data_IF_390010223967
#
_entry.id   IF_390010223967
#
_cell.length_a   1.000
_cell.length_b   1.000
_cell.length_c   1.000
_cell.angle_alpha   90.00
_cell.angle_beta   90.00
_cell.angle_gamma   90.00
#
_symmetry.space_group_name_H-M   'P 1'
#
loop_
_entity.id
_entity.type
_entity.pdbx_description
1 polymer ?
#
# COMPACT_ATOMS: atom_id res chain seq x y z
N UNK A 1 -21.97 10.05 39.11
CA UNK A 1 -22.40 9.63 37.93
C UNK A 1 -21.29 9.70 37.27
N UNK A 2 -20.00 10.42 37.57
CA UNK A 2 -18.53 9.80 36.90
C UNK A 2 -18.39 8.22 36.88
N UNK A 3 -18.80 7.27 37.94
CA UNK A 3 -18.45 5.68 37.94
C UNK A 3 -19.07 4.92 36.88
N UNK A 4 -20.21 5.76 36.55
CA UNK A 4 -21.23 4.93 35.53
C UNK A 4 -20.78 5.54 33.89
N UNK A 5 -20.14 6.36 33.91
CA UNK A 5 -19.40 6.76 33.04
C UNK A 5 -18.35 5.78 32.35
N UNK A 6 -17.57 5.51 33.49
CA UNK A 6 -16.52 5.38 33.49
C UNK A 6 -16.29 3.56 33.28
N UNK A 7 -17.53 3.27 34.08
CA UNK A 7 -17.97 1.21 33.68
C UNK A 7 -18.08 1.17 32.23
N UNK A 8 -19.31 2.23 31.36
CA UNK A 8 -19.18 1.94 29.95
C UNK A 8 -17.58 2.21 28.94
N UNK A 9 -17.55 3.05 29.23
CA UNK A 9 -15.94 3.33 28.61
C UNK A 9 -15.12 1.92 28.59
N UNK A 10 -14.72 1.41 30.01
CA UNK A 10 -14.34 0.08 30.11
C UNK A 10 -15.15 -1.05 29.26
N UNK A 11 -16.06 -0.98 29.42
CA UNK A 11 -16.75 -2.24 28.80
C UNK A 11 -16.75 -2.31 27.06
N UNK A 12 -17.03 -0.96 26.70
CA UNK A 12 -16.71 -0.50 25.24
C UNK A 12 -15.31 -0.69 24.58
N UNK A 13 -13.97 -0.85 25.28
CA UNK A 13 -12.97 -0.14 25.04
C UNK A 13 -11.56 -0.43 25.86
N UNK A 14 -11.85 -1.49 26.88
CA UNK A 14 -11.18 -2.80 27.85
C UNK A 14 -10.15 -1.48 28.61
N UNK A 15 -9.43 -2.23 29.58
CA UNK A 15 -9.07 -1.46 30.79
C UNK A 15 -7.60 -1.24 30.45
N UNK A 16 -7.75 0.28 30.58
CA UNK A 16 -6.34 0.86 29.95
C UNK A 16 -4.97 0.81 31.24
N UNK A 17 -3.94 0.02 30.32
CA UNK A 17 -2.45 -0.55 31.37
C UNK A 17 -2.08 0.84 30.74
N UNK A 18 -1.41 1.71 32.13
CA UNK A 18 -0.53 2.51 31.96
C UNK A 18 0.67 1.65 32.47
N UNK A 19 1.55 2.06 31.63
CA UNK A 19 3.31 1.68 31.39
C UNK A 19 4.31 2.39 31.27
N UNK A 20 4.89 2.57 32.32
CA UNK A 20 6.08 3.53 32.72
C UNK A 20 7.58 2.10 32.34
N UNK A 21 8.31 2.63 31.62
CA UNK A 21 9.60 2.15 30.88
C UNK A 21 10.44 2.22 29.76
N UNK A 22 11.32 3.79 30.27
CA UNK A 22 12.72 3.72 30.23
C UNK A 22 13.06 3.83 28.49
N UNK A 23 14.60 4.42 28.77
CA UNK A 23 14.82 5.25 27.30
C UNK A 23 15.65 3.87 26.36
N UNK A 24 15.77 3.84 24.75
CA UNK A 24 16.01 3.52 24.29
C UNK A 24 17.39 4.12 23.02
N UNK A 25 18.58 3.49 23.15
CA UNK A 25 19.43 3.73 22.70
C UNK A 25 19.56 3.44 21.11
N UNK A 26 19.84 4.40 20.37
CA UNK A 26 20.11 4.04 18.90
C UNK A 26 20.96 2.94 17.95
N UNK A 27 20.80 2.31 17.60
CA UNK A 27 21.50 1.54 17.00
C UNK A 27 21.31 1.38 15.23
N UNK A 28 22.34 2.03 14.85
CA UNK A 28 22.56 2.12 13.30
C UNK A 28 22.48 0.86 12.68
N UNK A 29 21.60 0.48 11.68
CA UNK A 29 21.68 -1.39 11.31
C UNK A 29 22.09 -0.56 9.97
N UNK A 30 23.16 -1.28 9.19
CA UNK A 30 23.91 -1.68 7.95
C UNK A 30 23.45 -3.25 7.12
N UNK A 31 22.49 -3.09 5.66
CA UNK A 31 22.47 -4.16 5.60
C UNK A 31 23.58 -5.09 4.95
N UNK A 32 23.14 -6.45 5.12
CA UNK A 32 24.38 -7.23 4.68
C UNK A 32 24.16 -7.69 3.72
N UNK A 33 25.39 -7.68 1.99
CA UNK A 33 25.40 -8.09 1.23
C UNK A 33 25.18 -9.83 1.33
N UNK A 34 24.65 -10.53 0.96
CA UNK A 34 24.67 -12.08 0.60
C UNK A 34 25.24 -12.44 -0.62
N UNK A 35 26.40 -12.73 -0.38
CA UNK A 35 26.98 -13.32 -1.73
C UNK A 35 26.59 -14.59 -1.74
N UNK A 36 26.29 -15.58 -2.92
CA UNK A 36 26.49 -16.62 -3.26
C UNK A 36 26.22 -17.28 -4.58
N UNK A 37 27.39 -17.67 -5.29
CA UNK A 37 27.54 -17.67 -6.95
C UNK A 37 26.64 -17.35 -7.95
N UNK A 38 27.68 -16.08 -8.30
CA UNK A 38 27.68 -16.08 -9.78
C UNK A 38 26.28 -15.31 -10.86
N UNK A 39 25.17 -15.77 -9.96
CA UNK A 39 24.25 -14.92 -10.46
C UNK A 39 23.42 -14.70 -9.82
N UNK A 40 23.10 -12.89 -9.50
CA UNK A 40 22.29 -12.48 -8.77
C UNK A 40 20.87 -12.05 -9.27
N UNK A 41 20.04 -12.72 -8.83
CA UNK A 41 18.34 -12.44 -8.62
C UNK A 41 17.69 -10.95 -8.83
N UNK A 42 19.01 -10.09 -9.04
CA UNK A 42 18.90 -8.86 -9.31
C UNK A 42 17.95 -8.26 -10.34
N UNK A 43 17.02 -9.49 -10.82
CA UNK A 43 15.82 -9.26 -12.12
C UNK A 43 14.73 -9.45 -11.35
N UNK A 44 14.53 -8.61 -10.22
CA UNK A 44 12.96 -7.84 -10.33
C UNK A 44 12.81 -7.06 -11.84
N UNK A 45 11.71 -7.18 -12.31
CA UNK A 45 11.65 -6.37 -13.60
C UNK A 45 11.45 -5.23 -13.43
N UNK A 46 11.13 -4.57 -12.22
CA UNK A 46 11.38 -3.40 -11.88
C UNK A 46 12.18 -3.00 -10.58
N UNK A 47 13.05 -2.95 -11.21
CA UNK A 47 14.17 -2.35 -10.18
C UNK A 47 14.20 -1.41 -9.61
N UNK A 48 15.03 -0.91 -8.26
CA UNK A 48 14.64 -0.28 -6.74
C UNK A 48 13.95 -0.46 -6.11
N UNK A 49 14.32 -0.73 -4.69
CA UNK A 49 13.40 -0.40 -3.58
C UNK A 49 12.70 1.15 -3.79
N UNK A 50 11.43 0.97 -3.36
CA UNK A 50 10.17 2.20 -3.36
C UNK A 50 10.49 3.03 -2.25
N UNK A 51 10.14 4.17 -2.18
CA UNK A 51 10.14 5.02 -1.35
C UNK A 51 9.06 5.22 -1.08
N UNK A 52 8.81 4.72 0.29
CA UNK A 52 7.34 4.97 0.89
C UNK A 52 7.36 5.89 2.21
N UNK A 53 6.65 7.07 1.40
CA UNK A 53 6.62 8.02 2.71
C UNK A 53 5.63 8.01 3.18
N UNK A 54 5.75 7.58 4.76
CA UNK A 54 4.38 8.21 5.52
C UNK A 54 3.66 9.21 5.62
N UNK A 55 2.56 9.72 5.63
CA UNK A 55 2.65 10.99 5.74
C UNK A 55 1.74 10.72 7.32
N UNK A 56 2.52 11.39 8.77
CA UNK A 56 2.69 11.28 9.61
C UNK A 56 1.09 11.87 10.53
N UNK A 57 0.24 12.54 9.64
CA UNK A 57 -0.99 13.45 10.26
C UNK A 57 -1.73 12.68 9.91
N UNK A 58 -1.67 11.67 8.83
CA UNK A 58 -2.58 10.68 8.65
C UNK A 58 -2.28 8.67 8.56
N UNK A 59 -2.58 8.52 9.87
CA UNK A 59 -2.48 6.99 10.08
C UNK A 59 -3.02 6.12 9.17
N UNK A 60 -2.35 5.35 8.52
CA UNK A 60 -2.45 4.60 7.35
C UNK A 60 -2.06 5.17 5.88
N UNK A 61 -1.67 6.29 5.58
CA UNK A 61 -1.83 6.80 4.58
C UNK A 61 -0.36 7.12 4.29
N UNK A 62 0.34 6.73 3.21
CA UNK A 62 1.97 6.44 2.34
C UNK A 62 1.64 6.54 0.86
N UNK A 63 2.24 7.34 0.66
CA UNK A 63 3.07 7.77 -0.58
C UNK A 63 4.42 7.36 -1.31
N UNK A 64 4.19 6.82 -2.21
CA UNK A 64 5.02 6.15 -3.13
C UNK A 64 5.42 6.93 -4.45
N UNK A 65 6.39 7.85 -4.12
CA UNK A 65 6.38 8.96 -5.35
C UNK A 65 7.34 7.68 -6.91
N UNK A 66 6.96 8.75 -8.01
CA UNK A 66 7.58 7.81 -8.94
C UNK A 66 7.76 5.93 -8.93
N UNK A 67 6.01 5.44 -8.77
CA UNK A 67 6.14 4.31 -8.54
C UNK A 67 6.10 3.38 -10.11
N UNK A 68 5.17 4.47 -11.10
CA UNK A 68 5.61 4.16 -12.19
C UNK A 68 6.52 4.67 -13.07
N UNK A 69 7.19 4.21 -14.00
CA UNK A 69 8.19 5.13 -14.91
C UNK A 69 7.25 5.32 -15.93
N UNK A 70 7.94 6.29 -16.58
CA UNK A 70 7.28 7.04 -17.85
C UNK A 70 7.24 6.28 -18.75
N UNK A 71 7.51 4.89 -18.96
CA UNK A 71 7.50 4.11 -20.19
C UNK A 71 6.14 3.04 -19.57
N UNK A 72 6.16 3.23 -17.94
CA UNK A 72 4.82 2.18 -17.77
C UNK A 72 4.38 2.74 -17.46
N UNK A 73 3.90 4.08 -17.27
CA UNK A 73 2.97 5.27 -17.15
C UNK A 73 2.50 5.20 -18.61
N UNK A 74 3.26 5.44 -19.86
CA UNK A 74 2.70 5.30 -21.10
C UNK A 74 2.04 3.95 -21.90
N UNK A 75 2.75 2.82 -21.38
CA UNK A 75 2.09 1.13 -21.55
C UNK A 75 0.44 1.23 -20.68
N UNK A 76 0.43 1.81 -19.72
CA UNK A 76 -0.82 1.49 -18.70
C UNK A 76 -1.81 2.21 -19.51
N UNK A 77 -1.43 3.75 -19.97
CA UNK A 77 -2.60 4.52 -20.55
C UNK A 77 -2.57 4.26 -21.95
N UNK A 78 -1.62 3.80 -22.66
CA UNK A 78 -2.53 2.97 -24.00
C UNK A 78 -2.88 1.55 -24.22
N UNK A 79 -3.01 0.62 -22.47
CA UNK A 79 -3.75 -0.14 -22.24
C UNK A 79 -5.02 0.04 -21.99
N UNK A 80 -5.50 1.28 -21.42
CA UNK A 80 -6.84 1.75 -21.02
C UNK A 80 -7.43 2.33 -22.12
N UNK A 81 -6.58 2.95 -22.63
CA UNK A 81 -7.02 3.83 -24.11
C UNK A 81 -7.70 2.40 -24.91
N UNK A 82 -7.13 1.10 -25.05
CA UNK A 82 -7.19 0.04 -25.75
C UNK A 82 -9.09 -0.89 -25.50
N UNK A 83 -9.13 -0.07 -23.93
CA UNK A 83 -10.26 -0.86 -23.80
C UNK A 83 -11.42 -0.07 -24.01
N UNK A 84 -11.29 0.98 -24.53
CA UNK A 84 -12.62 2.09 -24.84
C UNK A 84 -13.76 2.38 -23.78
N UNK A 85 -13.01 2.08 -22.62
CA UNK A 85 -14.04 2.54 -21.69
C UNK A 85 -14.07 3.88 -21.68
N UNK A 86 -13.66 5.06 -22.31
CA UNK A 86 -13.61 6.50 -22.19
C UNK A 86 -14.15 7.09 -23.99
N UNK A 87 -14.14 6.13 -24.72
CA UNK A 87 -14.42 6.61 -25.82
C UNK A 87 -15.69 7.71 -26.34
N UNK A 88 -16.78 7.96 -25.38
CA UNK A 88 -17.34 8.69 -25.51
C UNK A 88 -17.53 9.39 -24.25
N UNK A 89 -17.19 11.36 -24.85
CA UNK A 89 -17.29 11.97 -24.09
C UNK A 89 -17.54 12.50 -22.91
N UNK A 90 -19.05 11.84 -22.67
CA UNK A 90 -19.91 11.65 -21.36
C UNK A 90 -19.00 10.68 -20.10
N UNK A 91 -18.30 9.66 -20.90
CA UNK A 91 -17.93 9.02 -19.33
C UNK A 91 -16.47 9.54 -19.29
N UNK A 92 -16.70 9.25 -17.99
CA UNK A 92 -15.77 9.89 -17.02
C UNK A 92 -15.31 8.75 -15.63
N UNK A 93 -16.27 7.75 -16.06
CA UNK A 93 -15.64 6.01 -14.64
C UNK A 93 -15.89 4.84 -15.66
N UNK A 94 -15.12 3.89 -15.07
CA UNK A 94 -15.73 2.53 -15.75
C UNK A 94 -15.15 1.65 -14.44
N UNK A 95 -15.90 1.03 -14.03
CA UNK A 95 -15.94 -0.34 -12.90
C UNK A 95 -15.75 -1.21 -13.68
N UNK A 96 -14.75 -2.29 -13.04
CA UNK A 96 -14.68 -4.10 -13.18
C UNK A 96 -14.69 -4.64 -12.30
N UNK A 97 -15.37 -5.57 -11.79
CA UNK A 97 -15.03 -7.01 -10.59
C UNK A 97 -14.95 -8.14 -11.35
N UNK A 98 -14.19 -8.83 -9.98
CA UNK A 98 -13.69 -10.40 -10.63
C UNK A 98 -12.38 -9.71 -11.39
N UNK A 99 -12.97 -10.51 -13.15
CA UNK A 99 -11.90 -10.54 -14.20
C UNK A 99 -11.84 -9.50 -14.33
N UNK A 100 -10.08 -8.70 -13.79
CA UNK A 100 -9.74 -7.87 -13.83
C UNK A 100 -8.87 -7.60 -15.45
N UNK A 101 -8.70 -6.58 -16.22
CA UNK A 101 -7.61 -6.86 -17.39
C UNK A 101 -6.30 -7.08 -17.28
N UNK A 102 -5.59 -7.70 -17.68
CA UNK A 102 -4.26 -7.89 -17.80
C UNK A 102 -3.38 -6.64 -17.07
N UNK A 103 -3.50 -5.51 -17.68
CA UNK A 103 -2.53 -4.48 -17.06
C UNK A 103 -3.06 -4.20 -15.66
N UNK A 104 -3.99 -4.55 -15.36
CA UNK A 104 -4.54 -4.22 -13.61
C UNK A 104 -4.19 -5.47 -13.12
N UNK A 105 -4.06 -6.54 -13.57
CA UNK A 105 -3.09 -7.64 -12.66
C UNK A 105 -1.46 -7.56 -12.86
N UNK A 106 -1.53 -6.64 -13.89
CA UNK A 106 0.53 -6.26 -13.85
C UNK A 106 0.70 -5.40 -12.62
N UNK A 107 -0.22 -4.03 -12.72
CA UNK A 107 -0.31 -3.27 -11.72
C UNK A 107 -0.26 -3.63 -10.62
N UNK A 108 -1.62 -4.62 -9.85
CA UNK A 108 -1.48 -4.95 -8.58
C UNK A 108 -0.33 -6.29 -8.11
N UNK A 109 -0.06 -6.27 -9.22
CA UNK A 109 1.23 -7.59 -8.82
C UNK A 109 2.65 -6.95 -8.11
N UNK A 110 2.94 -5.63 -9.30
CA UNK A 110 4.05 -4.85 -9.13
C UNK A 110 3.81 -3.69 -7.30
N UNK A 111 2.48 -3.47 -7.43
CA UNK A 111 2.47 -2.85 -5.88
C UNK A 111 2.80 -3.84 -4.83
N UNK A 112 2.12 -5.35 -4.88
CA UNK A 112 2.22 -6.67 -4.25
C UNK A 112 3.96 -6.39 -3.72
N UNK A 113 4.55 -6.39 -4.99
CA UNK A 113 6.04 -6.84 -4.77
C UNK A 113 6.74 -5.65 -4.16
N UNK A 114 6.93 -4.33 -4.86
CA UNK A 114 7.01 -3.21 -4.07
C UNK A 114 7.02 -3.13 -2.30
N UNK A 115 5.74 -3.60 -1.78
CA UNK A 115 5.60 -3.63 -0.66
C UNK A 115 5.79 -4.99 -0.18
N UNK A 116 6.02 -6.18 -0.18
CA UNK A 116 6.65 -7.03 -0.20
C UNK A 116 8.15 -6.75 0.37
N UNK A 117 9.20 -6.42 -0.58
CA UNK A 117 10.57 -6.36 -0.96
C UNK A 117 10.72 -5.46 0.42
N UNK A 118 9.44 -4.21 0.40
CA UNK A 118 10.37 -2.76 1.45
C UNK A 118 10.01 -3.12 2.54
N UNK A 119 8.95 -4.08 3.11
CA UNK A 119 8.45 -4.86 4.17
C UNK A 119 9.34 -5.82 4.50
N UNK A 120 10.06 -6.14 3.83
CA UNK A 120 10.58 -7.41 3.98
C UNK A 120 12.26 -7.77 5.24
N UNK A 121 12.51 -6.67 5.74
CA UNK A 121 13.84 -6.95 6.49
C UNK A 121 13.67 -6.44 8.09
N UNK A 122 12.50 -6.19 8.70
CA UNK A 122 12.15 -6.26 10.00
C UNK A 122 11.01 -6.88 10.99
N UNK A 123 10.01 -7.20 10.48
CA UNK A 123 8.78 -7.42 11.48
C UNK A 123 7.70 -8.23 10.94
N UNK A 124 8.15 -9.58 10.29
CA UNK A 124 7.10 -10.42 9.71
C UNK A 124 7.09 -11.55 11.00
N UNK A 125 7.93 -11.64 11.84
CA UNK A 125 7.95 -12.47 13.26
C UNK A 125 7.26 -11.64 14.87
N UNK A 126 7.59 -10.06 14.33
CA UNK A 126 7.39 -9.47 15.50
C UNK A 126 6.31 -8.68 15.22
N UNK A 127 5.10 -8.84 14.14
CA UNK A 127 4.00 -7.99 14.35
C UNK A 127 2.87 -8.84 15.18
N UNK A 128 3.62 -9.39 16.65
CA UNK A 128 2.50 -9.42 17.51
C UNK A 128 2.67 -7.86 18.42
N UNK A 129 1.18 -7.65 18.13
CA UNK A 129 1.06 -6.49 19.39
C UNK A 129 1.41 -5.68 19.65
N UNK A 130 2.07 -4.77 19.22
CA UNK A 130 2.56 -3.19 19.06
C UNK A 130 2.98 -2.33 17.92
N UNK A 131 2.02 -2.17 17.23
CA UNK A 131 1.90 -0.35 16.21
C UNK A 131 3.27 -0.26 15.52
N UNK A 132 3.87 -0.85 14.42
CA UNK A 132 4.62 -0.24 13.36
C UNK A 132 3.36 -0.51 11.85
N UNK A 133 3.04 0.91 11.60
CA UNK A 133 2.16 0.55 10.52
C UNK A 133 2.44 -0.01 9.29
N UNK A 134 2.59 -1.47 8.78
CA UNK A 134 2.62 -1.94 7.54
C UNK A 134 1.88 -1.17 6.92
N UNK A 135 2.56 -1.10 5.40
CA UNK A 135 1.64 -0.47 4.33
C UNK A 135 0.40 -1.19 3.96
N UNK A 136 0.24 -2.40 3.68
CA UNK A 136 -0.82 -3.42 4.37
C UNK A 136 -0.78 -4.12 5.14
N UNK A 137 -2.26 -3.86 5.57
CA UNK A 137 -2.66 -5.27 7.05
C UNK A 137 -2.20 -6.54 6.37
N UNK A 138 -1.79 -7.45 6.80
CA UNK A 138 -1.29 -9.22 6.67
C UNK A 138 -2.24 -9.83 5.92
N UNK A 139 -3.84 -9.75 6.30
CA UNK A 139 -4.78 -10.09 5.60
C UNK A 139 -4.85 -9.82 4.10
N UNK A 140 -4.42 -8.13 3.86
CA UNK A 140 -4.32 -8.01 2.14
C UNK A 140 -3.00 -8.50 1.81
N UNK A 141 -2.12 -8.68 2.24
CA UNK A 141 -1.04 -8.96 1.44
C UNK A 141 -1.49 -10.43 1.33
N UNK A 142 -2.09 -11.47 1.71
CA UNK A 142 -2.03 -13.00 1.80
C UNK A 142 -3.20 -12.83 0.81
N UNK A 143 -4.24 -11.90 -0.02
CA UNK A 143 -5.23 -12.03 -0.28
C UNK A 143 -5.39 -13.20 -1.91
N UNK A 144 -5.85 -13.51 -2.89
CA UNK A 144 -5.59 -13.53 -3.97
C UNK A 144 -7.04 -13.61 -4.84
N UNK A 145 -7.32 -12.82 -5.67
CA UNK A 145 -6.58 -11.96 -6.09
C UNK A 145 -6.47 -10.72 -5.06
N UNK A 146 -5.02 -10.07 -5.06
CA UNK A 146 -4.94 -8.94 -4.28
C UNK A 146 -5.99 -8.04 -4.31
N UNK A 147 -6.24 -7.28 -5.46
CA UNK A 147 -7.59 -6.39 -5.72
C UNK A 147 -8.31 -7.67 -7.13
N UNK A 148 -9.70 -7.34 -6.45
CA UNK A 148 -10.82 -8.03 -7.22
C UNK A 148 -11.77 -6.92 -7.81
N UNK A 149 -11.52 -5.69 -7.70
CA UNK A 149 -12.35 -4.45 -8.29
C UNK A 149 -11.51 -3.58 -8.69
N UNK A 150 -11.71 -2.97 -9.49
CA UNK A 150 -11.09 -1.51 -9.79
C UNK A 150 -12.05 -0.65 -10.72
N UNK A 151 -11.95 0.81 -10.08
CA UNK A 151 -12.62 1.43 -10.34
C UNK A 151 -11.74 2.46 -11.99
N UNK A 152 -11.78 3.18 -12.37
CA UNK A 152 -11.22 4.08 -13.57
C UNK A 152 -11.91 5.08 -13.17
N UNK A 153 -11.41 6.33 -12.75
CA UNK A 153 -11.97 7.60 -13.10
C UNK A 153 -11.08 8.61 -14.45
N UNK A 154 -11.56 9.40 -14.80
CA UNK A 154 -11.34 10.22 -15.95
C UNK A 154 -11.39 11.46 -14.93
N UNK A 155 -10.06 12.46 -14.94
CA UNK A 155 -10.85 13.66 -14.42
C UNK A 155 -10.08 15.10 -16.20
N UNK A 156 -11.28 15.37 -16.35
CA UNK A 156 -10.92 16.89 -17.25
C UNK A 156 -10.63 18.36 -16.51
N UNK A 157 -10.33 19.27 -17.07
CA UNK A 157 -10.17 20.44 -16.77
C UNK A 157 -11.91 20.70 -16.65
N UNK A 158 -11.94 21.35 -15.62
CA UNK A 158 -13.24 22.18 -15.04
C UNK A 158 -14.31 21.11 -14.16
N UNK A 159 -13.58 19.61 -14.12
CA UNK A 159 -14.44 18.55 -12.70
C UNK A 159 -13.69 19.20 -11.35
N UNK A 160 -14.07 20.17 -11.17
CA UNK A 160 -14.47 21.02 -9.75
C UNK A 160 -15.68 20.62 -9.11
N UNK A 161 -15.68 19.02 -8.69
CA UNK A 161 -16.82 19.26 -6.94
C UNK A 161 -16.75 20.35 -6.73
N UNK A 162 -18.08 21.01 -6.82
CA UNK A 162 -18.49 22.32 -6.36
C UNK A 162 -18.63 21.51 -4.95
N UNK A 163 -17.49 21.48 -3.99
CA UNK A 163 -18.25 21.62 -2.72
C UNK A 163 -18.96 22.62 -2.36
#
# INVERSE_FOLDING_TARGET
>A
MEEQLKTILTEAFGESSDSEGEEQQLVHSHCVENRDNGKALTGSVFGESHDWEKISEIDGLWLCKDFLSPDQQSKLLSSIQKEEWFAQSSSNQAMRFGDLPEWAVELSSSIHEAILFDNCVAELDNCEKGKEACIFPQDLLWRKPLFDQLIVNMYRPGYLSTC
#
